data_IF_719909977288
#
_entry.id   IF_719909977288
#
_cell.length_a   1.000
_cell.length_b   1.000
_cell.length_c   1.000
_cell.angle_alpha   90.00
_cell.angle_beta   90.00
_cell.angle_gamma   90.00
#
_symmetry.space_group_name_H-M   'P 1'
#
loop_
_entity.id
_entity.type
_entity.pdbx_description
1 polymer ?
#
# COMPACT_ATOMS: atom_id res chain seq x y z
N UNK A 1 -21.33 -8.53 1.16
CA UNK A 1 -19.58 -8.54 1.03
C UNK A 1 -19.17 -8.28 -0.72
N UNK A 2 -20.01 -8.88 -1.13
CA UNK A 2 -19.71 -8.77 -2.80
C UNK A 2 -20.38 -7.49 -3.30
N UNK A 3 -21.63 -7.66 -3.19
CA UNK A 3 -22.27 -6.33 -3.23
C UNK A 3 -21.97 -4.82 -3.54
N UNK A 4 -20.84 -4.84 -2.41
CA UNK A 4 -20.16 -3.60 -2.07
C UNK A 4 -19.16 -3.32 -2.57
N UNK A 5 -18.42 -5.12 -3.30
CA UNK A 5 -17.28 -4.56 -3.99
C UNK A 5 -17.87 -4.52 -5.71
N UNK A 6 -18.43 -4.24 -5.82
CA UNK A 6 -19.32 -3.95 -7.14
C UNK A 6 -19.40 -2.16 -7.31
N UNK A 7 -20.16 -1.85 -6.27
CA UNK A 7 -20.50 -0.74 -5.85
C UNK A 7 -18.51 0.10 -6.32
N UNK A 8 -17.98 -0.32 -5.14
CA UNK A 8 -16.59 -0.09 -5.53
C UNK A 8 -15.91 -0.08 -7.08
N UNK A 9 -16.21 -1.12 -7.57
CA UNK A 9 -15.78 -0.76 -9.19
C UNK A 9 -16.69 0.32 -9.57
N UNK A 10 -18.27 0.71 -9.67
CA UNK A 10 -18.81 1.81 -10.17
C UNK A 10 -18.08 2.98 -9.65
N UNK A 11 -17.76 2.85 -8.18
CA UNK A 11 -16.92 4.38 -8.24
C UNK A 11 -15.68 4.71 -8.57
N UNK A 12 -14.89 3.20 -8.70
CA UNK A 12 -13.51 3.52 -9.45
C UNK A 12 -13.97 4.41 -10.51
N UNK A 13 -14.51 3.54 -11.67
CA UNK A 13 -15.15 4.00 -12.87
C UNK A 13 -15.45 5.82 -13.01
N UNK A 14 -16.15 5.63 -11.88
CA UNK A 14 -16.43 7.54 -11.90
C UNK A 14 -15.28 8.05 -11.84
N UNK A 15 -14.22 7.79 -10.85
CA UNK A 15 -12.82 8.62 -10.40
C UNK A 15 -12.39 8.69 -11.47
N UNK A 16 -12.28 7.40 -12.58
CA UNK A 16 -11.29 7.76 -13.42
C UNK A 16 -11.89 8.32 -14.85
N UNK A 17 -13.31 8.87 -14.70
CA UNK A 17 -14.06 9.70 -15.44
C UNK A 17 -13.69 10.60 -15.00
N UNK A 18 -14.05 11.09 -13.82
CA UNK A 18 -13.74 12.81 -13.17
C UNK A 18 -12.42 13.21 -13.71
N UNK A 19 -11.51 12.23 -12.97
CA UNK A 19 -10.10 12.73 -13.33
C UNK A 19 -9.87 12.71 -14.66
N UNK A 20 -10.17 12.39 -15.69
CA UNK A 20 -10.32 12.70 -17.05
C UNK A 20 -10.89 14.42 -17.59
N UNK A 21 -11.58 14.56 -16.79
CA UNK A 21 -12.43 15.81 -17.04
C UNK A 21 -11.53 17.46 -17.25
N UNK A 22 -11.38 18.55 -17.93
CA UNK A 22 -10.27 19.22 -17.90
C UNK A 22 -10.51 19.90 -16.86
N UNK A 23 -11.65 20.22 -16.51
CA UNK A 23 -12.76 21.29 -15.51
C UNK A 23 -11.44 20.46 -13.84
N UNK A 24 -11.49 19.57 -13.66
CA UNK A 24 -10.95 18.63 -12.43
C UNK A 24 -9.26 18.52 -12.80
N UNK A 25 -8.88 18.86 -14.10
CA UNK A 25 -7.07 18.95 -14.11
C UNK A 25 -6.57 20.39 -13.47
N UNK A 26 -7.70 21.55 -13.61
CA UNK A 26 -7.18 22.98 -13.91
C UNK A 26 -7.44 23.22 -11.90
N UNK A 27 -7.93 22.18 -11.56
CA UNK A 27 -8.14 22.25 -9.79
C UNK A 27 -7.48 21.07 -9.12
N UNK A 28 -6.04 21.71 -8.65
CA UNK A 28 -4.82 20.64 -7.85
C UNK A 28 -5.21 20.09 -6.68
N UNK A 29 -6.50 21.04 -5.66
CA UNK A 29 -6.67 20.49 -4.73
C UNK A 29 -7.61 19.43 -5.02
N UNK A 30 -8.91 19.51 -5.83
CA UNK A 30 -9.62 18.57 -6.52
C UNK A 30 -9.00 17.15 -6.71
N UNK A 31 -8.17 17.72 -8.09
CA UNK A 31 -7.55 16.65 -8.78
C UNK A 31 -6.69 15.87 -7.39
N UNK A 32 -5.90 16.32 -6.89
CA UNK A 32 -4.73 15.70 -6.07
C UNK A 32 -6.22 14.71 -4.63
N UNK A 33 -7.19 15.38 -4.32
CA UNK A 33 -8.18 14.41 -3.62
C UNK A 33 -8.87 13.21 -4.55
N UNK A 34 -8.90 13.71 -5.37
CA UNK A 34 -9.34 12.02 -6.25
C UNK A 34 -8.58 10.88 -6.81
N UNK A 35 -7.51 11.78 -7.52
CA UNK A 35 -6.14 10.66 -7.63
C UNK A 35 -6.06 9.92 -5.97
N UNK A 36 -6.11 10.56 -5.10
CA UNK A 36 -5.31 10.20 -3.58
C UNK A 36 -6.91 8.40 -3.64
N UNK A 37 -7.97 8.89 -3.82
CA UNK A 37 -9.50 8.27 -3.71
C UNK A 37 -8.67 7.68 -4.34
N UNK A 38 -8.54 7.24 -5.47
CA UNK A 38 -8.64 6.45 -6.87
C UNK A 38 -7.52 5.25 -6.60
N UNK A 39 -6.34 5.83 -6.40
CA UNK A 39 -5.01 5.17 -5.47
C UNK A 39 -5.25 4.15 -4.24
N UNK A 40 -6.12 4.43 -3.57
CA UNK A 40 -6.65 3.99 -2.52
C UNK A 40 -7.56 2.86 -2.49
N UNK A 41 -8.50 3.10 -4.12
CA UNK A 41 -9.72 1.84 -4.55
C UNK A 41 -8.90 0.83 -5.55
N UNK A 42 -7.72 1.35 -6.50
CA UNK A 42 -7.08 0.42 -7.34
C UNK A 42 -6.83 -0.89 -7.12
N UNK A 43 -5.96 -1.13 -5.89
CA UNK A 43 -5.69 -2.64 -5.00
C UNK A 43 -6.69 -3.63 -4.91
N UNK A 44 -7.90 -2.67 -4.82
CA UNK A 44 -9.19 -3.58 -3.88
C UNK A 44 -10.20 -4.09 -5.67
N UNK A 45 -10.04 -2.92 -6.28
CA UNK A 45 -10.59 -2.95 -7.92
C UNK A 45 -9.82 -4.24 -8.60
N UNK A 46 -8.49 -3.87 -8.92
CA UNK A 46 -7.76 -4.75 -9.36
C UNK A 46 -7.69 -6.48 -9.10
N UNK A 47 -7.59 -6.99 -7.66
CA UNK A 47 -7.85 -7.88 -6.73
C UNK A 47 -9.28 -8.53 -7.14
N UNK A 48 -9.93 -7.66 -7.07
CA UNK A 48 -11.31 -8.58 -7.23
C UNK A 48 -11.86 -8.84 -8.62
N UNK A 49 -11.38 -7.92 -9.33
CA UNK A 49 -11.36 -8.12 -11.08
C UNK A 49 -10.66 -9.34 -11.60
N UNK A 50 -9.64 -9.52 -11.11
CA UNK A 50 -8.50 -11.01 -11.00
C UNK A 50 -9.70 -12.24 -10.46
N UNK A 51 -10.49 -11.96 -9.36
CA UNK A 51 -11.33 -12.84 -8.77
C UNK A 51 -12.32 -13.34 -9.66
N UNK A 52 -12.92 -12.19 -10.26
CA UNK A 52 -14.22 -12.37 -10.96
C UNK A 52 -13.69 -13.49 -12.38
N UNK A 53 -12.83 -13.19 -12.79
CA UNK A 53 -12.13 -14.07 -13.85
C UNK A 53 -12.24 -15.29 -13.02
N UNK A 54 -10.98 -15.60 -12.20
CA UNK A 54 -10.89 -16.52 -11.19
C UNK A 54 -12.36 -17.50 -11.60
N UNK A 55 -13.38 -16.82 -11.49
CA UNK A 55 -14.81 -17.29 -10.97
C UNK A 55 -15.26 -18.07 -12.11
N UNK A 56 -15.33 -16.80 -13.10
CA UNK A 56 -15.28 -17.21 -14.88
C UNK A 56 -14.48 -18.55 -15.54
N UNK A 57 -13.20 -18.44 -14.80
CA UNK A 57 -12.81 -19.82 -15.65
C UNK A 57 -13.05 -21.30 -14.59
N UNK A 58 -13.39 -21.44 -13.20
CA UNK A 58 -14.00 -21.92 -12.39
C UNK A 58 -14.81 -23.08 -13.33
N UNK A 59 -16.34 -21.41 -14.07
CA UNK A 59 -17.36 -21.96 -14.31
C UNK A 59 -17.11 -22.61 -15.60
N UNK A 60 -16.09 -21.88 -16.51
CA UNK A 60 -16.13 -22.39 -18.16
C UNK A 60 -15.12 -23.70 -18.24
N UNK A 61 -14.58 -24.16 -16.98
CA UNK A 61 -13.73 -25.46 -17.13
C UNK A 61 -14.78 -26.34 -16.39
N UNK A 62 -16.09 -26.15 -15.40
CA UNK A 62 -17.12 -27.00 -15.18
C UNK A 62 -17.96 -27.45 -16.54
N UNK A 63 -18.04 -26.45 -16.91
CA UNK A 63 -18.72 -26.62 -18.36
C UNK A 63 -18.26 -27.43 -19.81
N UNK A 64 -17.10 -27.17 -19.65
CA UNK A 64 -15.37 -27.87 -20.33
C UNK A 64 -15.86 -29.47 -20.06
N UNK A 65 -16.12 -29.65 -18.55
CA UNK A 65 -15.95 -31.10 -18.12
C UNK A 65 -16.99 -32.09 -18.31
N UNK A 66 -18.58 -31.10 -18.31
CA UNK A 66 -19.73 -31.86 -18.46
C UNK A 66 -19.96 -31.74 -19.95
N UNK A 67 -19.13 -31.31 -21.17
CA UNK A 67 -20.02 -31.00 -22.40
C UNK A 67 -18.78 -31.85 -23.79
N UNK A 68 -17.16 -31.46 -22.86
CA UNK A 68 -16.35 -31.90 -24.15
C UNK A 68 -16.20 -33.71 -23.36
N UNK A 69 -15.66 -34.38 -24.92
CA UNK A 69 -15.46 -36.53 -24.59
C UNK A 69 -13.97 -36.52 -24.73
N UNK A 70 -13.70 -35.18 -24.87
CA UNK A 70 -12.05 -35.07 -24.96
C UNK A 70 -11.26 -35.70 -23.95
N UNK A 71 -10.30 -36.38 -24.09
CA UNK A 71 -9.56 -36.50 -22.68
C UNK A 71 -8.76 -35.93 -22.44
N UNK A 72 -7.72 -34.88 -23.34
CA UNK A 72 -6.81 -34.16 -23.17
C UNK A 72 -7.45 -32.86 -22.72
N UNK A 73 -8.33 -32.30 -23.47
CA UNK A 73 -9.17 -31.01 -23.15
C UNK A 73 -9.91 -31.27 -21.68
N UNK A 74 -10.32 -32.34 -20.97
CA UNK A 74 -10.77 -32.87 -19.88
C UNK A 74 -10.07 -32.60 -18.92
N UNK A 75 -8.26 -33.08 -19.71
CA UNK A 75 -7.31 -32.98 -18.02
C UNK A 75 -6.96 -31.72 -18.17
N UNK A 76 -7.13 -30.63 -19.15
CA UNK A 76 -6.72 -29.49 -18.95
C UNK A 76 -7.55 -28.61 -17.95
N UNK A 77 -8.86 -28.99 -18.41
CA UNK A 77 -10.05 -27.99 -17.77
C UNK A 77 -10.11 -28.71 -16.17
N UNK A 78 -9.24 -29.62 -15.94
CA UNK A 78 -8.97 -29.97 -14.31
C UNK A 78 -8.35 -29.53 -13.60
N UNK A 79 -7.03 -29.48 -14.33
CA UNK A 79 -6.02 -28.75 -13.72
C UNK A 79 -6.12 -26.77 -14.03
N UNK A 80 -6.69 -26.43 -14.55
CA UNK A 80 -7.25 -25.10 -14.55
C UNK A 80 -8.59 -25.00 -13.43
N UNK A 81 -9.11 -25.79 -13.20
CA UNK A 81 -10.36 -25.78 -12.49
C UNK A 81 -9.35 -25.43 -11.04
N UNK A 82 -8.59 -26.86 -10.67
CA UNK A 82 -7.77 -26.98 -9.17
C UNK A 82 -7.00 -25.15 -9.19
N UNK A 83 -6.47 -25.38 -10.21
CA UNK A 83 -5.26 -23.75 -9.77
C UNK A 83 -6.92 -22.27 -9.97
N UNK A 84 -7.47 -22.50 -10.57
CA UNK A 84 -8.38 -20.98 -10.21
C UNK A 84 -8.92 -21.32 -9.03
N UNK A 85 -9.67 -22.74 -8.21
CA UNK A 85 -10.29 -22.96 -7.27
C UNK A 85 -9.07 -22.09 -5.96
N UNK A 86 -7.61 -22.44 -5.96
CA UNK A 86 -6.96 -22.45 -5.22
C UNK A 86 -6.59 -20.54 -5.40
N UNK A 87 -6.25 -20.07 -6.09
CA UNK A 87 -6.52 -18.66 -6.39
C UNK A 87 -7.68 -17.59 -5.83
N UNK A 88 -9.16 -18.63 -6.09
CA UNK A 88 -9.93 -17.79 -5.34
C UNK A 88 -9.73 -17.76 -4.19
N UNK A 89 -9.03 -19.01 -3.26
CA UNK A 89 -9.39 -18.53 -1.67
C UNK A 89 -7.98 -17.21 -1.40
N UNK A 90 -7.11 -17.29 -2.34
CA UNK A 90 -5.87 -17.09 -2.12
C UNK A 90 -6.59 -15.51 -2.19
N UNK A 91 -7.34 -14.59 -3.30
CA UNK A 91 -7.73 -13.21 -3.08
C UNK A 91 -8.83 -13.30 -2.28
N UNK A 92 -9.41 -13.77 -1.92
CA UNK A 92 -10.57 -13.79 -1.10
C UNK A 92 -10.28 -13.55 0.15
N UNK A 93 -8.93 -13.89 1.04
CA UNK A 93 -8.21 -13.50 1.59
C UNK A 93 -7.45 -12.42 1.84
N UNK A 94 -7.15 -11.77 0.54
CA UNK A 94 -6.34 -10.36 0.21
C UNK A 94 -7.45 -9.84 0.07
N UNK A 95 -8.60 -10.07 -0.27
CA UNK A 95 -9.97 -8.73 -0.36
C UNK A 95 -10.19 -8.17 1.13
N UNK A 96 -10.22 -9.66 1.88
CA UNK A 96 -10.46 -9.04 3.69
C UNK A 96 -9.31 -8.25 3.98
N UNK A 97 -8.13 -8.60 3.34
CA UNK A 97 -6.90 -7.53 4.46
C UNK A 97 -7.42 -6.15 3.71
N UNK A 98 -7.80 -5.60 2.39
CA UNK A 98 -7.84 -5.04 1.73
C UNK A 98 -9.05 -4.11 2.15
N UNK A 99 -10.19 -4.87 2.29
CA UNK A 99 -11.29 -3.93 2.79
C UNK A 99 -11.33 -3.61 4.32
N UNK A 100 -9.98 -3.68 5.05
CA UNK A 100 -9.99 -3.47 6.48
C UNK A 100 -9.71 -1.87 6.58
N UNK A 101 -10.64 -1.50 7.14
CA UNK A 101 -10.15 -0.02 7.68
C UNK A 101 -8.67 0.61 7.93
N UNK A 102 -8.40 1.17 7.08
CA UNK A 102 -7.11 1.76 7.23
C UNK A 102 -7.05 2.83 8.35
N UNK A 103 -6.23 3.13 9.20
CA UNK A 103 -5.82 3.56 10.26
C UNK A 103 -5.75 5.65 9.34
N UNK A 104 -6.45 6.29 9.81
CA UNK A 104 -6.44 7.65 9.69
C UNK A 104 -5.35 8.36 9.63
N UNK A 105 -4.12 7.59 10.59
CA UNK A 105 -2.96 7.89 10.92
C UNK A 105 -1.79 7.93 9.98
N UNK A 106 -2.03 6.36 8.87
CA UNK A 106 -0.93 5.91 8.05
C UNK A 106 -0.58 6.96 7.09
N UNK A 107 -1.60 7.68 6.86
CA UNK A 107 -0.65 8.85 5.90
C UNK A 107 -0.07 10.22 6.55
N UNK A 108 0.14 10.03 8.29
CA UNK A 108 0.43 11.33 8.96
C UNK A 108 1.92 11.13 8.96
N UNK A 109 2.74 12.18 9.02
CA UNK A 109 4.27 12.12 9.34
C UNK A 109 3.81 11.90 10.86
N UNK A 110 5.32 10.94 11.05
CA UNK A 110 5.31 10.80 12.51
C UNK A 110 6.60 11.11 12.97
N UNK A 111 6.52 12.25 14.40
CA UNK A 111 7.52 12.59 15.11
C UNK A 111 8.09 11.44 15.66
N UNK A 112 9.30 11.22 15.76
CA UNK A 112 10.03 9.80 16.64
C UNK A 112 10.94 10.17 17.69
N UNK A 113 10.59 10.27 18.96
CA UNK A 113 11.37 11.25 20.01
C UNK A 113 12.19 9.52 21.05
N UNK A 114 13.44 9.49 20.67
CA UNK A 114 14.07 8.70 21.51
C UNK A 114 14.78 9.49 22.47
N UNK A 115 14.91 9.05 23.92
CA UNK A 115 15.80 9.56 25.01
C UNK A 115 16.23 8.25 25.44
N UNK A 116 17.62 8.54 26.06
CA UNK A 116 18.28 7.81 26.75
C UNK A 116 17.72 7.55 28.19
N UNK A 117 17.77 6.49 28.68
CA UNK A 117 16.51 5.90 30.05
C UNK A 117 18.51 6.26 30.95
N UNK A 118 17.75 6.05 32.51
CA UNK A 118 19.01 5.33 33.12
C UNK A 118 19.74 4.10 33.01
N UNK A 119 21.16 4.70 33.08
CA UNK A 119 22.41 3.59 32.18
C UNK A 119 23.50 5.02 31.54
N UNK A 120 23.64 5.81 31.65
CA UNK A 120 24.80 6.83 31.14
C UNK A 120 25.35 6.27 29.89
N UNK A 121 26.51 6.79 29.58
CA UNK A 121 27.09 6.15 28.19
C UNK A 121 26.78 5.09 27.29
N UNK A 122 25.97 3.70 28.13
CA UNK A 122 25.58 2.65 27.66
C UNK A 122 23.74 2.88 26.85
N UNK A 123 23.25 3.31 27.62
CA UNK A 123 22.09 3.77 27.89
C UNK A 123 21.83 4.88 26.42
N UNK A 124 23.07 5.77 26.07
CA UNK A 124 23.09 6.39 25.05
C UNK A 124 23.43 6.15 23.68
N UNK A 125 24.36 5.12 23.71
CA UNK A 125 24.65 4.45 22.37
C UNK A 125 23.50 3.22 22.04
N UNK A 126 22.80 2.39 23.29
CA UNK A 126 21.64 2.19 23.07
C UNK A 126 20.20 2.59 22.09
N UNK A 127 20.37 4.39 22.76
CA UNK A 127 19.14 5.08 21.69
C UNK A 127 19.70 4.72 20.65
N UNK A 128 21.16 5.50 20.35
CA UNK A 128 22.08 5.55 19.03
C UNK A 128 21.77 4.71 18.23
N UNK A 129 21.54 3.01 18.46
CA UNK A 129 21.41 1.99 17.68
C UNK A 129 19.62 2.06 17.21
N UNK A 130 18.61 2.13 18.27
CA UNK A 130 17.15 2.31 18.04
C UNK A 130 17.08 3.32 16.89
N UNK A 131 17.57 4.04 16.92
CA UNK A 131 17.09 5.35 16.06
C UNK A 131 17.89 5.10 14.47
N UNK A 132 18.87 4.63 14.60
CA UNK A 132 19.73 3.65 13.29
C UNK A 132 18.51 2.81 12.96
N UNK A 133 18.00 1.82 13.31
CA UNK A 133 16.62 0.74 12.92
C UNK A 133 15.96 1.37 12.56
N UNK A 134 15.37 2.65 12.96
CA UNK A 134 14.22 3.45 12.75
C UNK A 134 14.42 4.18 11.44
N UNK A 135 15.69 5.03 10.92
CA UNK A 135 15.87 5.31 9.69
C UNK A 135 16.11 4.35 9.05
N UNK A 136 17.02 3.28 9.00
CA UNK A 136 16.97 2.01 8.12
C UNK A 136 15.57 1.98 7.25
N UNK A 137 14.79 1.30 8.82
CA UNK A 137 13.28 0.75 8.17
C UNK A 137 12.50 1.93 7.18
N UNK A 138 12.53 3.11 7.91
CA UNK A 138 11.80 4.26 7.32
C UNK A 138 12.43 4.03 5.38
N UNK A 139 14.47 4.26 5.58
CA UNK A 139 14.28 4.12 4.03
C UNK A 139 13.85 3.02 3.77
N UNK A 140 13.82 1.94 3.95
CA UNK A 140 13.36 0.50 3.23
C UNK A 140 11.88 0.70 2.63
N UNK A 141 11.47 1.68 3.39
CA UNK A 141 9.96 2.41 2.97
C UNK A 141 9.91 3.41 1.89
N UNK A 142 10.58 3.66 1.36
CA UNK A 142 11.31 4.71 0.65
C UNK A 142 11.03 6.37 1.44
N UNK A 143 10.54 6.58 2.77
CA UNK A 143 10.20 7.36 3.38
C UNK A 143 11.42 8.37 3.61
N UNK A 144 11.32 10.23 3.62
CA UNK A 144 12.15 10.56 4.07
C UNK A 144 12.65 10.92 5.98
N UNK A 145 13.55 10.86 6.07
CA UNK A 145 13.59 10.86 7.81
C UNK A 145 14.79 12.59 7.82
N UNK A 146 14.22 13.35 8.42
CA UNK A 146 14.75 14.35 9.00
C UNK A 146 14.74 14.62 10.27
N UNK A 147 16.45 14.93 10.99
CA UNK A 147 16.61 14.90 12.30
C UNK A 147 16.34 16.69 12.63
N UNK A 148 15.17 16.93 13.48
CA UNK A 148 14.93 17.77 14.06
C UNK A 148 16.01 18.29 15.19
N UNK A 149 16.49 17.43 16.00
CA UNK A 149 17.40 17.55 17.32
C UNK A 149 18.16 16.39 17.73
N UNK A 150 19.25 16.55 18.12
CA UNK A 150 19.86 15.38 18.56
C UNK A 150 21.17 16.02 19.53
N UNK A 151 21.19 15.49 20.92
CA UNK A 151 22.01 15.51 21.90
C UNK A 151 22.62 14.33 21.75
N UNK A 152 24.17 14.50 20.85
CA UNK A 152 25.13 13.56 20.71
C UNK A 152 26.46 13.56 22.18
N UNK A 153 26.41 12.10 22.41
CA UNK A 153 27.24 11.89 23.37
C UNK A 153 28.74 11.77 22.34
N UNK A 154 29.94 12.31 22.72
CA UNK A 154 31.72 11.77 22.66
C UNK A 154 32.00 10.59 21.17
N UNK A 155 31.11 9.76 22.23
CA UNK A 155 31.51 7.74 22.05
C UNK A 155 30.55 7.85 20.80
N UNK A 156 29.81 8.58 20.20
CA UNK A 156 28.88 8.18 19.10
C UNK A 156 27.16 7.43 19.66
N UNK A 157 27.10 8.17 20.66
CA UNK A 157 25.87 7.73 21.50
C UNK A 157 24.63 8.97 21.45
N UNK A 158 23.64 8.73 21.99
CA UNK A 158 22.42 9.84 21.37
C UNK A 158 21.89 9.97 22.90
N UNK A 159 22.23 11.00 23.57
CA UNK A 159 21.12 11.39 24.82
C UNK A 159 19.59 11.69 24.80
N UNK A 160 19.80 12.17 23.53
CA UNK A 160 18.36 12.70 22.90
C UNK A 160 18.55 12.78 21.28
N UNK A 161 17.25 12.44 20.69
CA UNK A 161 16.90 12.81 19.01
C UNK A 161 15.58 12.37 19.02
N UNK A 162 15.34 13.54 18.20
CA UNK A 162 13.84 13.60 18.04
C UNK A 162 14.29 13.98 15.94
N UNK A 163 13.34 12.97 15.57
CA UNK A 163 13.22 13.17 14.31
C UNK A 163 11.82 13.03 13.63
N UNK A 164 11.55 13.66 12.28
CA UNK A 164 10.36 13.43 11.83
C UNK A 164 10.64 12.36 10.46
N UNK A 165 9.75 11.60 10.17
CA UNK A 165 10.01 10.30 9.12
C UNK A 165 8.75 11.24 8.33
N UNK A 166 8.47 11.63 6.91
CA UNK A 166 7.81 11.83 6.27
C UNK A 166 7.45 10.52 5.57
N UNK A 167 5.83 10.27 5.56
CA UNK A 167 5.41 9.27 4.68
C UNK A 167 4.88 8.95 3.37
N UNK A 168 4.70 10.29 3.32
CA UNK A 168 4.58 11.03 2.25
C UNK A 168 5.81 12.01 1.02
N UNK A 169 6.25 11.44 0.14
CA UNK A 169 7.09 12.48 -0.59
C UNK A 169 6.41 13.60 -1.29
N UNK A 170 6.44 14.83 -0.93
CA UNK A 170 5.55 15.55 -2.14
C UNK A 170 6.55 15.87 -3.04
N UNK A 171 6.09 15.52 -4.42
CA UNK A 171 7.24 15.56 -5.53
C UNK A 171 6.95 17.57 -5.44
N UNK A 172 6.63 18.69 -4.94
CA UNK A 172 6.58 19.66 -5.03
C UNK A 172 8.25 20.38 -4.19
N UNK A 173 8.71 19.65 -3.70
CA UNK A 173 9.80 19.80 -2.85
C UNK A 173 11.23 19.72 -3.62
N UNK A 174 10.91 18.70 -4.36
CA UNK A 174 12.04 18.31 -4.83
C UNK A 174 12.43 19.53 -6.01
N UNK A 175 11.39 19.63 -7.17
CA UNK A 175 11.53 21.26 -7.70
C UNK A 175 12.16 22.11 -7.38
N UNK A 176 12.03 22.40 -6.24
CA UNK A 176 12.32 23.77 -5.09
C UNK A 176 13.97 24.18 -5.35
N UNK A 177 14.49 22.26 -5.00
CA UNK A 177 15.72 22.37 -4.34
C UNK A 177 16.78 22.65 -5.72
N UNK A 178 16.39 21.87 -7.18
CA UNK A 178 17.19 21.83 -7.86
C UNK A 178 17.10 23.16 -9.11
N UNK A 179 16.45 24.19 -8.29
CA UNK A 179 17.34 26.26 -8.90
C UNK A 179 17.85 26.52 -8.21
N UNK A 180 18.44 26.57 -6.93
CA UNK A 180 19.25 27.33 -6.37
C UNK A 180 20.45 26.90 -6.21
#
# INVERSE_FOLDING_TARGET
>A
MFDKLEDLIHHYEELMNLLSEPDVANDANRFKKLMKEQSDLAPIVETYKKYKECKQNIEDSLAILDEESDEEMRELAKEELKDSKEQVEELEKELKILLLPKDPNDDKNVIVEIRAGAGGEEAALFAAEIYRMYVHYAENRGWKVETLDADETGIGGMKSVESVSYTHLEPTRQAEISYA
#
